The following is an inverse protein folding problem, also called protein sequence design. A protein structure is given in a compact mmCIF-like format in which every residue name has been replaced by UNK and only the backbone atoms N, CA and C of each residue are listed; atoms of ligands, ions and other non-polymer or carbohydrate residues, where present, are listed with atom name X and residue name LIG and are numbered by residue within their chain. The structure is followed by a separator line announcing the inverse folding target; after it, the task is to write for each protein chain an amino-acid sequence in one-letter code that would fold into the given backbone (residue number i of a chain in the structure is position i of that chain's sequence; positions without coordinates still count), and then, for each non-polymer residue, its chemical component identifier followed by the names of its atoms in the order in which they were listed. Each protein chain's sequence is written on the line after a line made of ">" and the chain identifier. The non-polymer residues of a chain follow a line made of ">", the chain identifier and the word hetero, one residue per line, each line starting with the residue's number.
data_IF_990965740027
#
_entry.id   IF_990965740027
#
_cell.length_a   1.000
_cell.length_b   1.000
_cell.length_c   1.000
_cell.angle_alpha   90.00
_cell.angle_beta   90.00
_cell.angle_gamma   90.00
#
_symmetry.space_group_name_H-M   'P 1'
#
loop_
_entity.id
_entity.type
_entity.pdbx_description
1 polymer ?
#
# COMPACT_ATOMS: atom_id res chain seq x y z
N UNK A 1 2.68 -12.72 -38.52
CA UNK A 1 3.14 -12.75 -37.45
C UNK A 1 2.08 -13.99 -36.95
N UNK A 2 2.50 -15.39 -36.71
CA UNK A 2 1.85 -16.04 -36.02
C UNK A 2 2.19 -16.06 -34.79
N UNK A 3 0.45 -16.11 -33.85
CA UNK A 3 0.71 -16.15 -32.48
C UNK A 3 0.56 -17.41 -31.90
N UNK A 4 0.77 -17.05 -30.57
CA UNK A 4 1.13 -18.61 -29.95
C UNK A 4 0.11 -19.65 -29.55
N UNK A 5 -1.19 -19.01 -30.17
CA UNK A 5 -2.30 -20.04 -30.53
C UNK A 5 -2.59 -20.30 -32.05
N UNK A 6 -1.51 -20.24 -33.13
CA UNK A 6 -1.53 -20.29 -33.92
C UNK A 6 -0.33 -21.58 -34.02
N UNK A 7 0.67 -21.73 -32.98
CA UNK A 7 1.76 -22.88 -32.87
C UNK A 7 0.81 -23.54 -32.27
N UNK A 8 0.04 -23.77 -31.12
CA UNK A 8 -0.75 -24.61 -30.75
C UNK A 8 -1.67 -25.25 -31.47
N UNK A 9 -2.37 -24.94 -32.55
CA UNK A 9 -2.64 -25.89 -33.79
C UNK A 9 -2.01 -26.59 -34.30
N UNK A 10 -0.64 -26.86 -34.39
CA UNK A 10 0.06 -27.02 -35.40
C UNK A 10 0.72 -28.51 -34.58
N UNK A 11 0.57 -29.40 -35.54
CA UNK A 11 1.45 -30.84 -35.26
C UNK A 11 2.12 -30.61 -34.52
N UNK A 12 3.15 -31.78 -33.88
CA UNK A 12 4.74 -31.63 -33.25
C UNK A 12 5.95 -31.90 -34.48
N UNK A 13 4.84 -32.45 -35.17
CA UNK A 13 6.23 -32.60 -36.43
C UNK A 13 6.49 -31.10 -37.16
N UNK A 14 5.11 -30.62 -37.53
CA UNK A 14 5.14 -29.32 -37.82
C UNK A 14 5.43 -28.12 -37.01
N UNK A 15 5.57 -28.09 -35.98
CA UNK A 15 6.61 -27.20 -35.10
C UNK A 15 8.19 -27.22 -35.04
N UNK A 16 8.70 -28.78 -35.39
CA UNK A 16 9.97 -29.50 -35.46
C UNK A 16 10.29 -28.47 -36.24
N UNK A 17 9.84 -28.82 -37.96
CA UNK A 17 10.14 -27.80 -38.96
C UNK A 17 10.00 -26.69 -39.36
N UNK A 18 9.48 -25.98 -38.26
CA UNK A 18 9.60 -24.36 -38.40
C UNK A 18 9.81 -24.01 -36.95
N UNK A 19 10.90 -24.58 -36.27
CA UNK A 19 11.97 -24.77 -35.17
C UNK A 19 13.44 -24.98 -35.99
N UNK A 20 13.57 -25.83 -36.81
CA UNK A 20 14.64 -25.75 -37.54
C UNK A 20 14.82 -24.63 -38.69
N UNK A 21 13.90 -23.92 -39.02
CA UNK A 21 14.21 -22.82 -39.99
C UNK A 21 14.81 -21.55 -39.42
N UNK A 22 16.13 -21.79 -39.16
CA UNK A 22 16.88 -20.66 -38.93
C UNK A 22 16.78 -19.09 -39.15
N UNK A 23 15.66 -19.11 -40.48
CA UNK A 23 15.52 -17.63 -41.28
C UNK A 23 14.81 -16.73 -39.45
N UNK A 24 13.95 -17.60 -38.82
CA UNK A 24 13.27 -17.23 -37.71
C UNK A 24 14.08 -16.68 -36.77
N UNK A 25 15.08 -16.82 -36.53
CA UNK A 25 15.78 -15.98 -35.25
C UNK A 25 16.05 -14.84 -35.90
N UNK A 26 15.79 -13.84 -36.35
CA UNK A 26 15.87 -12.72 -36.78
C UNK A 26 14.07 -11.88 -36.93
N UNK A 27 13.56 -12.42 -36.48
CA UNK A 27 12.18 -11.74 -36.77
C UNK A 27 11.90 -11.50 -35.05
N UNK A 28 11.56 -10.53 -34.26
CA UNK A 28 10.98 -10.56 -33.26
C UNK A 28 10.18 -11.41 -32.17
N UNK A 29 10.66 -13.14 -32.30
CA UNK A 29 10.63 -13.85 -31.14
C UNK A 29 11.32 -13.58 -30.10
N UNK A 30 10.05 -13.16 -29.36
CA UNK A 30 10.69 -12.52 -27.49
C UNK A 30 11.28 -14.36 -26.93
N UNK A 31 12.25 -14.22 -25.98
CA UNK A 31 13.38 -15.45 -25.76
C UNK A 31 12.02 -15.93 -24.80
N UNK A 32 10.53 -15.41 -24.38
CA UNK A 32 10.12 -16.23 -23.28
C UNK A 32 9.10 -16.83 -24.77
N UNK A 33 8.48 -16.75 -25.92
CA UNK A 33 7.54 -17.04 -26.39
C UNK A 33 8.63 -18.34 -26.90
N UNK A 34 9.76 -17.90 -27.42
CA UNK A 34 10.68 -19.30 -27.73
C UNK A 34 10.71 -20.34 -26.35
N UNK A 35 11.10 -19.95 -25.11
CA UNK A 35 11.31 -20.85 -24.44
C UNK A 35 9.36 -21.33 -24.03
N UNK A 36 8.68 -21.34 -24.41
CA UNK A 36 7.30 -21.65 -24.37
C UNK A 36 7.18 -22.48 -25.32
N UNK A 37 7.75 -22.29 -26.75
CA UNK A 37 7.33 -23.54 -27.36
C UNK A 37 8.28 -24.53 -27.32
N UNK A 38 9.32 -24.26 -26.71
CA UNK A 38 10.08 -25.61 -26.60
C UNK A 38 9.41 -26.40 -25.05
N UNK A 39 8.60 -25.65 -24.16
CA UNK A 39 8.15 -26.28 -22.97
C UNK A 39 7.12 -27.32 -23.67
N UNK A 40 6.47 -26.92 -24.50
CA UNK A 40 5.52 -26.90 -25.40
C UNK A 40 5.37 -28.22 -26.19
N UNK A 41 6.94 -28.43 -26.66
CA UNK A 41 7.28 -29.74 -27.11
C UNK A 41 7.49 -30.80 -26.18
N UNK A 42 8.31 -30.20 -25.11
CA UNK A 42 8.84 -31.15 -23.95
C UNK A 42 7.33 -32.01 -23.69
N UNK A 43 6.70 -31.06 -23.31
CA UNK A 43 5.09 -31.18 -22.24
C UNK A 43 3.99 -30.88 -22.76
N UNK A 44 3.40 -31.23 -23.97
CA UNK A 44 2.14 -30.49 -24.62
C UNK A 44 0.90 -30.29 -23.84
N UNK A 45 0.92 -31.17 -22.64
CA UNK A 45 -0.26 -31.59 -21.87
C UNK A 45 -0.14 -30.74 -20.77
N UNK A 46 1.12 -30.13 -20.23
CA UNK A 46 1.30 -28.99 -19.36
C UNK A 46 1.24 -27.78 -19.70
N UNK A 47 1.45 -27.14 -20.58
CA UNK A 47 0.89 -25.88 -21.74
C UNK A 47 -0.27 -25.77 -21.95
N UNK A 48 -0.93 -26.99 -22.30
CA UNK A 48 -2.96 -26.71 -22.06
C UNK A 48 -2.97 -26.32 -21.08
N UNK A 49 -2.84 -27.05 -19.76
CA UNK A 49 -3.59 -26.41 -18.29
C UNK A 49 -2.70 -25.08 -17.98
N UNK A 50 -1.83 -24.70 -18.86
CA UNK A 50 -1.26 -23.36 -18.59
C UNK A 50 -1.90 -21.91 -18.94
N UNK A 51 -2.09 -22.22 -20.14
CA UNK A 51 -3.33 -21.66 -21.33
C UNK A 51 -4.65 -21.23 -20.36
N UNK A 52 -5.22 -22.38 -19.90
CA UNK A 52 -6.29 -22.37 -19.30
C UNK A 52 -6.40 -21.41 -17.92
N UNK A 53 -4.89 -21.96 -17.51
CA UNK A 53 -4.85 -20.78 -16.16
C UNK A 53 -4.64 -19.55 -16.35
N UNK A 54 -3.77 -18.87 -17.72
CA UNK A 54 -3.77 -17.69 -17.70
C UNK A 54 -4.95 -17.17 -18.16
N UNK A 55 -5.83 -17.31 -18.70
CA UNK A 55 -7.29 -17.16 -19.03
C UNK A 55 -8.08 -17.20 -18.35
N UNK A 56 -7.72 -17.83 -16.95
CA UNK A 56 -8.45 -17.75 -15.72
C UNK A 56 -8.17 -16.80 -14.99
N UNK A 57 -6.64 -16.37 -15.08
CA UNK A 57 -6.04 -15.06 -14.39
C UNK A 57 -6.32 -14.01 -14.96
N UNK A 58 -6.71 -13.64 -16.41
CA UNK A 58 -7.72 -12.69 -17.09
C UNK A 58 -8.57 -12.69 -16.79
N UNK A 59 -9.09 -13.35 -17.11
CA UNK A 59 -10.84 -13.37 -16.55
C UNK A 59 -10.88 -12.65 -14.86
N UNK A 60 -10.18 -12.75 -13.87
CA UNK A 60 -10.24 -12.58 -12.67
C UNK A 60 -9.69 -10.86 -12.77
N UNK A 61 -8.13 -10.67 -13.49
CA UNK A 61 -8.76 -9.31 -13.86
C UNK A 61 -9.10 -8.39 -14.04
N UNK A 62 -10.03 -8.72 -15.92
CA UNK A 62 -11.07 -7.99 -15.63
C UNK A 62 -12.37 -7.85 -14.98
N UNK A 63 -12.23 -8.74 -14.15
CA UNK A 63 -13.40 -8.61 -13.06
C UNK A 63 -13.24 -7.58 -12.09
N UNK A 64 -12.07 -6.82 -12.24
CA UNK A 64 -11.78 -5.92 -11.28
C UNK A 64 -11.35 -4.15 -12.02
N UNK A 65 -10.52 -4.37 -13.19
CA UNK A 65 -10.06 -4.06 -13.76
C UNK A 65 -10.73 -3.59 -15.09
N UNK A 66 -11.38 -2.27 -16.04
CA UNK A 66 -11.88 -2.37 -16.81
C UNK A 66 -11.08 -1.89 -18.29
N UNK A 67 -9.78 -1.34 -18.17
CA UNK A 67 -8.74 -1.38 -19.00
C UNK A 67 -8.00 -2.39 -19.56
N UNK A 68 -8.25 -2.76 -20.66
CA UNK A 68 -7.96 -3.92 -21.17
C UNK A 68 -6.47 -3.97 -21.46
N UNK A 69 -6.13 -2.27 -21.70
CA UNK A 69 -4.12 -2.57 -21.85
C UNK A 69 -3.53 -2.43 -20.58
N UNK A 70 -4.25 -2.28 -19.15
CA UNK A 70 -3.90 -1.95 -17.93
C UNK A 70 -3.88 -3.59 -17.49
N UNK A 71 -4.82 -4.60 -18.00
CA UNK A 71 -4.80 -6.41 -17.91
C UNK A 71 -3.59 -7.00 -18.51
N UNK A 72 -3.54 -6.53 -19.99
CA UNK A 72 -1.99 -7.47 -20.44
C UNK A 72 -1.01 -6.64 -20.05
N UNK A 73 -0.36 -5.72 -19.83
CA UNK A 73 0.49 -4.79 -19.27
C UNK A 73 0.73 -5.70 -17.99
N UNK A 74 -1.06 -6.16 -17.01
CA UNK A 74 0.09 -6.90 -16.00
C UNK A 74 0.09 -8.51 -16.46
N UNK A 75 -0.62 -9.18 -16.61
CA UNK A 75 -0.46 -10.26 -17.52
C UNK A 75 1.20 -10.71 -18.48
N UNK A 76 1.68 -8.95 -18.74
CA UNK A 76 2.93 -9.18 -19.30
C UNK A 76 4.06 -9.35 -18.09
N UNK A 77 3.65 -8.75 -17.18
CA UNK A 77 4.72 -9.02 -15.83
C UNK A 77 4.38 -10.30 -14.95
N UNK A 78 3.65 -11.20 -15.41
CA UNK A 78 3.53 -12.78 -14.97
C UNK A 78 4.20 -13.88 -15.84
N UNK A 79 4.82 -14.53 -14.88
CA UNK A 79 5.45 -16.12 -15.68
C UNK A 79 4.91 -17.09 -14.66
N UNK A 80 4.98 -18.23 -15.09
CA UNK A 80 5.10 -19.40 -14.83
C UNK A 80 5.87 -20.23 -13.96
N UNK A 81 5.87 -20.34 -13.02
CA UNK A 81 7.01 -21.20 -11.93
C UNK A 81 6.77 -22.82 -12.15
N UNK A 82 7.69 -23.83 -13.70
CA UNK A 82 7.22 -24.84 -13.50
C UNK A 82 7.62 -26.03 -12.21
N UNK A 83 8.79 -25.32 -11.43
CA UNK A 83 9.18 -26.05 -10.22
C UNK A 83 8.09 -25.96 -9.55
N UNK A 84 7.61 -24.97 -9.18
CA UNK A 84 6.45 -24.53 -7.84
C UNK A 84 4.92 -24.78 -8.38
N UNK A 85 4.70 -24.87 -9.60
CA UNK A 85 3.91 -25.16 -10.78
C UNK A 85 2.58 -24.07 -10.44
N UNK A 86 3.02 -22.47 -10.33
CA UNK A 86 2.29 -21.38 -9.58
C UNK A 86 2.87 -20.07 -10.72
N UNK A 87 1.83 -19.39 -10.59
CA UNK A 87 1.68 -17.92 -11.09
C UNK A 87 2.75 -17.26 -10.45
N UNK A 88 4.14 -16.33 -10.43
CA UNK A 88 4.33 -15.01 -10.31
C UNK A 88 4.63 -14.06 -10.87
N UNK A 89 4.96 -12.63 -9.92
CA UNK A 89 5.38 -11.90 -10.80
C UNK A 89 6.73 -11.75 -11.03
N UNK A 90 7.40 -11.18 -12.13
CA UNK A 90 8.83 -11.35 -12.37
C UNK A 90 9.90 -10.61 -11.41
N UNK A 91 9.35 -9.96 -10.64
CA UNK A 91 10.27 -9.28 -9.20
C UNK A 91 8.95 -8.84 -8.03
N UNK A 92 9.79 -8.36 -7.19
CA UNK A 92 9.08 -7.78 -6.52
C UNK A 92 8.28 -6.20 -6.73
N UNK A 93 9.29 -5.10 -7.32
CA UNK A 93 8.59 -4.19 -7.76
C UNK A 93 7.29 -4.07 -8.88
N UNK A 94 7.25 -5.29 -10.02
CA UNK A 94 6.20 -5.87 -10.84
C UNK A 94 5.00 -6.04 -9.39
N UNK A 95 4.80 -6.82 -8.60
CA UNK A 95 4.06 -7.24 -7.50
C UNK A 95 3.78 -6.12 -6.78
N UNK A 96 4.22 -4.98 -6.45
CA UNK A 96 3.90 -3.36 -5.85
C UNK A 96 3.67 -3.01 -6.43
N UNK A 97 3.65 -2.90 -7.95
CA UNK A 97 2.99 -1.74 -9.07
C UNK A 97 1.71 -2.30 -9.14
N UNK A 98 1.52 -4.22 -8.90
CA UNK A 98 0.03 -4.41 -9.37
C UNK A 98 -0.36 -3.85 -8.05
N UNK A 99 0.28 -4.36 -6.79
CA UNK A 99 -0.74 -3.74 -5.06
C UNK A 99 -1.13 -1.80 -5.37
N UNK A 100 -0.20 -1.54 -5.83
CA UNK A 100 -0.96 0.08 -6.02
C UNK A 100 -1.25 0.18 -7.06
N UNK A 101 -1.67 -0.83 -8.09
CA UNK A 101 -3.07 -0.35 -9.02
C UNK A 101 -4.38 -0.34 -8.42
N UNK A 102 -3.99 -1.71 -7.56
CA UNK A 102 -5.81 -2.32 -6.84
C UNK A 102 -5.92 -1.06 -5.70
N UNK A 103 -4.93 -0.37 -4.67
CA UNK A 103 -5.38 0.47 -3.66
C UNK A 103 -5.60 1.54 -4.07
N UNK A 104 -4.75 1.78 -4.84
CA UNK A 104 -5.35 3.36 -5.88
C UNK A 104 -6.09 3.35 -7.28
N UNK A 105 -6.82 3.33 -7.59
CA UNK A 105 -7.72 3.11 -8.50
C UNK A 105 -7.51 3.86 -9.62
N UNK A 106 -6.62 4.80 -9.62
CA UNK A 106 -6.49 5.91 -10.65
C UNK A 106 -5.52 7.19 -10.48
N UNK A 107 -4.36 6.75 -9.74
CA UNK A 107 -3.22 7.73 -9.87
C UNK A 107 -1.86 6.65 -9.69
N UNK A 108 -0.89 7.04 -10.33
CA UNK A 108 0.60 6.68 -9.90
C UNK A 108 1.33 7.24 -8.73
N UNK A 109 1.67 6.42 -7.71
CA UNK A 109 2.69 7.05 -6.82
C UNK A 109 3.53 8.40 -6.95
N UNK A 110 3.42 8.67 -8.44
CA UNK A 110 4.53 9.78 -8.86
C UNK A 110 3.91 10.83 -9.25
N UNK A 111 2.29 10.82 -9.23
CA UNK A 111 1.15 11.62 -9.11
C UNK A 111 1.02 12.35 -7.55
N UNK A 112 1.58 11.58 -6.74
CA UNK A 112 1.53 11.76 -5.46
C UNK A 112 2.41 13.20 -4.71
N UNK A 113 3.34 12.84 -5.65
CA UNK A 113 4.52 13.66 -4.67
C UNK A 113 3.88 14.92 -5.23
N UNK A 114 4.22 15.73 -3.96
CA UNK A 114 4.15 17.14 -3.72
C UNK A 114 2.74 17.34 -3.06
N UNK A 115 1.87 16.04 -2.93
CA UNK A 115 0.91 16.14 -2.66
C UNK A 115 0.63 16.12 -0.93
N UNK A 116 -0.40 16.94 -0.11
CA UNK A 116 -0.28 16.98 1.07
C UNK A 116 -1.70 15.85 1.57
N UNK A 117 -0.92 15.60 2.72
CA UNK A 117 -2.01 14.45 3.69
C UNK A 117 -2.24 15.08 4.93
N UNK A 118 -2.94 14.58 5.69
CA UNK A 118 -3.52 14.80 6.92
C UNK A 118 -3.70 14.05 7.87
N UNK A 119 -2.86 14.37 9.29
CA UNK A 119 -3.28 13.48 10.45
C UNK A 119 -4.14 14.26 11.40
N UNK A 120 -4.82 14.05 11.93
CA UNK A 120 -5.98 14.85 13.58
C UNK A 120 -5.45 13.88 14.64
N UNK A 121 -4.80 14.58 15.54
CA UNK A 121 -4.24 14.41 16.51
C UNK A 121 -5.03 15.08 18.01
N UNK A 122 -4.56 14.92 19.63
CA UNK A 122 -4.52 15.78 20.03
C UNK A 122 -3.56 16.52 19.98
N UNK A 123 -3.57 17.95 21.01
CA UNK A 123 -2.69 18.61 21.00
C UNK A 123 -1.47 18.13 22.12
N UNK A 124 -1.36 16.86 23.34
CA UNK A 124 -0.78 16.59 24.06
C UNK A 124 0.64 15.90 22.98
N UNK A 125 -0.11 14.82 22.09
CA UNK A 125 0.29 14.24 21.07
C UNK A 125 1.22 15.51 20.08
N UNK A 126 0.93 16.19 19.73
CA UNK A 126 1.66 17.34 19.04
C UNK A 126 2.92 18.05 20.04
N UNK A 127 2.51 18.32 21.40
CA UNK A 127 3.45 18.83 22.02
C UNK A 127 4.49 17.48 22.18
N UNK A 128 4.16 16.87 22.90
CA UNK A 128 5.87 15.89 22.62
C UNK A 128 6.33 15.31 21.36
N UNK A 129 5.58 15.11 20.14
CA UNK A 129 6.20 15.17 18.91
C UNK A 129 7.36 16.59 18.81
N UNK A 130 6.76 17.45 18.92
CA UNK A 130 7.65 18.80 18.87
C UNK A 130 8.69 19.37 19.66
N UNK A 131 8.69 18.55 21.13
CA UNK A 131 9.34 18.80 22.29
C UNK A 131 10.69 17.38 21.86
N UNK A 132 10.13 16.35 21.70
CA UNK A 132 11.25 15.07 21.07
C UNK A 132 11.88 15.36 19.76
N UNK A 133 11.38 16.36 18.87
CA UNK A 133 11.53 15.81 17.40
C UNK A 133 11.30 14.82 16.54
N UNK A 134 10.16 14.17 17.29
CA UNK A 134 10.07 12.74 16.27
C UNK A 134 9.15 12.72 15.98
N UNK A 135 8.61 11.66 15.02
CA UNK A 135 7.79 11.47 14.56
C UNK A 135 7.46 9.73 15.32
N UNK A 136 6.18 9.84 15.28
CA UNK A 136 6.58 8.06 16.43
C UNK A 136 5.74 7.18 15.02
N UNK A 137 5.81 6.14 14.83
CA UNK A 137 5.02 4.85 14.57
C UNK A 137 4.71 4.09 15.30
N UNK A 138 3.52 3.21 15.46
CA UNK A 138 3.12 2.32 16.26
C UNK A 138 2.63 0.93 15.39
N UNK A 139 3.46 0.04 15.86
CA UNK A 139 3.44 -1.41 15.35
C UNK A 139 1.80 -1.84 15.74
N UNK A 140 1.28 -2.87 14.12
CA UNK A 140 -0.13 -2.88 13.60
C UNK A 140 -1.04 -3.80 14.93
N UNK A 141 -0.21 -4.24 15.91
CA UNK A 141 -0.61 -4.89 16.75
C UNK A 141 -1.57 -4.08 17.96
N UNK A 142 -0.65 -3.01 17.66
CA UNK A 142 -1.49 -1.69 19.05
C UNK A 142 -2.99 -1.43 18.21
N UNK A 143 -3.06 -1.27 17.24
CA UNK A 143 -4.27 -0.63 16.51
C UNK A 143 -5.80 -0.80 17.31
N UNK A 144 -6.61 0.13 17.37
CA UNK A 144 -7.75 0.18 18.53
C UNK A 144 -9.00 -0.88 17.70
N UNK A 145 -8.94 -1.18 16.28
CA UNK A 145 -9.87 -1.92 15.87
C UNK A 145 -9.09 -3.09 15.47
N UNK A 146 -9.39 -4.19 16.20
CA UNK A 146 -8.61 -5.78 16.11
C UNK A 146 -9.61 -6.26 14.51
N UNK A 147 -10.46 -5.87 14.17
CA UNK A 147 -11.45 -6.38 13.28
C UNK A 147 -10.64 -5.65 11.68
N UNK A 148 -10.11 -4.79 11.96
CA UNK A 148 -9.02 -4.59 10.64
C UNK A 148 -8.00 -5.18 10.02
N UNK A 149 -7.42 -6.03 11.53
CA UNK A 149 -5.86 -6.85 10.83
C UNK A 149 -6.41 -8.15 10.29
N UNK A 150 -7.74 -8.62 10.69
CA UNK A 150 -8.56 -10.06 10.28
C UNK A 150 -9.71 -9.90 9.00
N UNK A 151 -9.96 -8.36 8.36
CA UNK A 151 -10.28 -8.20 7.46
C UNK A 151 -10.33 -8.73 6.25
N UNK A 152 -8.80 -8.55 5.94
CA UNK A 152 -8.75 -9.36 4.55
C UNK A 152 -8.47 -10.48 4.92
N UNK A 153 -8.45 -11.37 5.69
CA UNK A 153 -7.58 -12.96 5.74
C UNK A 153 -9.38 -13.43 5.94
N UNK A 154 -10.33 -12.78 6.68
CA UNK A 154 -11.88 -13.00 6.61
C UNK A 154 -12.79 -12.86 4.97
N UNK A 155 -12.00 -11.78 4.40
CA UNK A 155 -12.68 -11.89 3.09
C UNK A 155 -12.22 -12.42 1.98
N UNK A 156 -10.90 -13.04 2.19
CA UNK A 156 -10.01 -13.00 0.66
C UNK A 156 -9.07 -14.62 1.12
N UNK A 157 -8.09 -14.45 1.74
CA UNK A 157 -6.69 -15.57 2.12
C UNK A 157 -6.75 -15.07 2.89
N UNK A 158 -6.56 -16.54 3.59
CA UNK A 158 -5.84 -16.82 4.78
C UNK A 158 -4.35 -16.70 4.67
N UNK A 159 -4.04 -15.69 4.86
CA UNK A 159 -2.57 -15.35 5.15
C UNK A 159 -1.90 -15.61 6.35
N UNK A 160 -2.90 -15.60 7.50
CA UNK A 160 -1.85 -15.60 8.70
C UNK A 160 -1.08 -13.95 8.78
N UNK A 161 -0.88 -14.27 10.29
CA UNK A 161 0.56 -13.00 10.07
C UNK A 161 2.07 -13.96 11.56
N UNK A 162 3.11 -14.32 11.02
CA UNK A 162 4.13 -14.38 11.41
C UNK A 162 4.26 -13.16 12.96
N UNK A 163 4.57 -13.79 13.92
CA UNK A 163 4.93 -12.86 15.21
C UNK A 163 5.60 -12.10 15.11
N UNK A 164 6.78 -12.24 13.63
CA UNK A 164 7.74 -11.16 13.37
C UNK A 164 7.53 -10.30 12.71
N UNK A 165 6.18 -10.62 11.91
CA UNK A 165 6.11 -9.83 10.71
C UNK A 165 5.10 -9.00 11.62
N UNK A 166 4.41 -9.30 12.83
CA UNK A 166 3.48 -8.72 13.64
C UNK A 166 4.00 -7.35 14.32
N UNK A 167 5.36 -7.65 15.13
CA UNK A 167 6.32 -6.52 15.87
C UNK A 167 6.79 -5.93 14.63
N UNK A 168 7.27 -6.15 13.35
CA UNK A 168 8.24 -5.70 12.64
C UNK A 168 7.57 -4.50 11.65
N UNK A 169 6.15 -4.44 11.60
CA UNK A 169 5.57 -4.32 11.05
C UNK A 169 4.65 -2.55 11.18
N UNK A 170 4.98 -1.23 11.13
CA UNK A 170 4.28 -0.23 11.78
C UNK A 170 3.45 0.50 11.07
N UNK A 171 2.47 1.07 11.63
CA UNK A 171 1.47 1.94 10.98
C UNK A 171 1.32 2.90 10.90
N UNK A 172 0.58 3.79 10.42
CA UNK A 172 0.68 5.47 10.95
C UNK A 172 -0.54 6.06 9.66
N UNK A 173 -1.92 6.02 10.35
CA UNK A 173 -3.11 6.65 9.31
C UNK A 173 -2.89 8.00 9.67
N UNK A 174 -3.41 8.66 7.95
CA UNK A 174 -3.65 10.09 7.33
C UNK A 174 -4.54 9.92 6.75
N UNK A 175 -5.06 10.80 6.18
CA UNK A 175 -6.22 11.09 5.48
C UNK A 175 -5.81 12.25 4.24
N UNK A 176 -6.91 12.50 3.18
CA UNK A 176 -6.96 13.16 2.25
C UNK A 176 -7.63 14.62 2.82
N UNK A 177 -8.17 14.17 3.83
CA UNK A 177 -9.50 15.43 4.69
C UNK A 177 -8.59 16.28 5.16
N UNK A 178 -8.76 17.65 4.66
CA UNK A 178 -8.58 18.78 5.46
C UNK A 178 -9.37 19.60 6.15
N UNK A 179 -9.02 19.62 7.45
CA UNK A 179 -10.20 20.93 8.18
C UNK A 179 -11.81 20.23 8.12
N UNK A 180 -11.88 18.42 8.08
CA UNK A 180 -13.12 17.86 8.00
C UNK A 180 -13.82 17.81 9.72
N UNK A 181 -15.12 17.96 9.56
CA UNK A 181 -15.91 17.56 10.82
C UNK A 181 -15.66 16.37 11.46
N UNK A 182 -16.11 15.37 10.30
CA UNK A 182 -15.91 13.99 10.98
C UNK A 182 -14.61 13.74 11.51
N UNK A 183 -13.32 14.54 10.83
CA UNK A 183 -11.81 13.82 11.12
C UNK A 183 -11.99 14.13 12.36
N UNK A 184 -12.27 15.69 12.45
CA UNK A 184 -12.19 16.17 14.11
C UNK A 184 -12.91 15.73 15.22
N UNK A 185 -13.64 15.13 14.99
CA UNK A 185 -14.98 14.20 15.37
C UNK A 185 -14.18 12.84 16.05
N UNK A 186 -13.47 12.45 15.23
CA UNK A 186 -13.23 10.66 15.37
C UNK A 186 -11.90 10.94 15.92
N UNK A 187 -11.14 11.44 15.27
CA UNK A 187 -9.56 11.66 15.68
C UNK A 187 -9.02 12.76 16.05
N UNK A 188 -9.26 14.32 16.34
CA UNK A 188 -9.26 15.43 16.71
C UNK A 188 -9.45 15.45 17.72
N UNK A 189 -9.29 15.08 18.90
CA UNK A 189 -9.96 14.79 20.47
C UNK A 189 -11.53 15.79 20.46
N UNK A 190 -12.13 15.77 19.73
CA UNK A 190 -13.97 16.25 19.53
C UNK A 190 -13.87 17.46 19.19
N UNK A 191 -12.62 17.98 17.96
CA UNK A 191 -12.47 19.07 17.62
C UNK A 191 -11.70 20.37 18.71
N UNK A 192 -10.69 19.44 20.07
CA UNK A 192 -9.95 20.33 20.78
C UNK A 192 -8.59 20.07 20.47
N UNK A 193 -8.23 19.31 19.84
CA UNK A 193 -6.79 18.87 19.01
C UNK A 193 -6.59 19.21 17.70
N UNK A 194 -5.53 18.93 17.10
CA UNK A 194 -4.94 19.25 15.95
C UNK A 194 -4.75 18.69 15.02
N UNK A 195 -4.85 19.59 13.47
CA UNK A 195 -4.74 18.87 11.99
C UNK A 195 -3.35 18.83 11.50
N UNK A 196 -2.37 17.73 11.69
CA UNK A 196 -1.08 18.00 10.85
C UNK A 196 -0.99 18.20 9.55
N UNK A 197 -0.92 18.86 8.92
CA UNK A 197 -0.62 18.61 7.31
C UNK A 197 1.23 18.52 6.85
N UNK A 198 1.02 17.27 6.19
CA UNK A 198 2.42 16.82 5.55
C UNK A 198 2.57 16.59 4.35
N UNK A 199 3.34 17.20 3.67
CA UNK A 199 3.96 17.26 2.29
C UNK A 199 4.86 16.09 2.37
N UNK A 200 4.24 15.03 1.21
CA UNK A 200 4.94 13.67 0.92
C UNK A 200 5.67 13.93 0.12
N UNK A 201 7.17 13.41 0.85
CA UNK A 201 8.48 13.64 -0.08
C UNK A 201 8.54 12.53 -0.85
N UNK A 202 8.69 12.88 -2.05
CA UNK A 202 9.14 11.47 -3.00
C UNK A 202 10.69 11.29 -2.81
N UNK A 203 11.24 10.65 -3.37
CA UNK A 203 12.51 9.75 -3.41
C UNK A 203 12.24 8.68 -3.59
N UNK A 204 12.18 7.46 -4.76
CA UNK A 204 12.43 6.43 -5.10
C UNK A 204 13.84 5.51 -4.42
N UNK A 205 14.34 5.83 -3.81
CA UNK A 205 15.88 5.67 -2.93
C UNK A 205 15.28 5.56 -1.62
N UNK A 206 14.52 6.38 -1.42
CA UNK A 206 14.09 6.60 0.12
C UNK A 206 12.95 5.59 0.51
N UNK A 207 12.09 4.46 -0.05
CA UNK A 207 11.15 4.02 0.31
C UNK A 207 10.85 2.69 -0.01
N UNK A 208 12.45 1.97 -0.02
CA UNK A 208 12.59 0.22 0.31
C UNK A 208 11.71 0.10 1.52
N UNK A 209 11.46 0.61 2.80
CA UNK A 209 10.81 -0.06 3.59
C UNK A 209 9.61 1.00 3.83
N UNK A 210 9.36 1.60 3.08
CA UNK A 210 8.07 2.41 3.22
C UNK A 210 6.79 1.67 2.54
N UNK A 211 5.63 1.90 2.49
CA UNK A 211 4.49 1.92 1.36
C UNK A 211 3.43 3.32 2.15
N UNK A 212 3.59 4.47 1.14
CA UNK A 212 2.51 5.23 1.16
C UNK A 212 1.46 4.83 0.21
N UNK A 213 0.25 4.79 0.89
CA UNK A 213 -1.02 4.37 -0.22
C UNK A 213 -2.05 4.78 0.38
N UNK A 214 -3.18 5.07 -0.41
CA UNK A 214 -4.64 5.04 0.14
C UNK A 214 -5.46 3.80 -0.12
N UNK A 215 -6.28 3.54 1.37
CA UNK A 215 -6.89 2.46 1.46
C UNK A 215 -7.99 2.32 0.54
N UNK A 216 -8.16 0.97 0.33
CA UNK A 216 -9.05 0.22 -0.88
C UNK A 216 -10.05 0.00 0.16
N UNK A 217 -11.16 -0.16 0.35
CA UNK A 217 -12.49 0.37 0.72
C UNK A 217 -13.36 -1.02 -0.47
N UNK A 218 -13.87 -1.58 0.33
CA UNK A 218 -15.45 -2.24 -0.09
C UNK A 218 -16.46 -1.01 -0.85
N UNK A 219 -16.91 -1.65 -1.86
CA UNK A 219 -18.03 -1.08 -2.83
C UNK A 219 -19.28 -0.71 -1.56
N UNK A 220 -19.30 -1.61 -0.92
CA UNK A 220 -20.57 -1.88 -0.24
C UNK A 220 -20.32 -3.01 0.75
N UNK A 221 -21.69 -3.05 1.97
CA UNK A 221 -20.80 -3.77 2.68
C UNK A 221 -20.72 -5.65 2.97
N UNK A 222 -21.08 -5.82 1.80
CA UNK A 222 -21.18 -7.37 1.14
C UNK A 222 -20.12 -7.31 0.22
N UNK A 223 -19.69 -6.70 -0.47
CA UNK A 223 -19.06 -6.66 -2.21
C UNK A 223 -17.34 -6.02 -1.42
N UNK A 224 -16.60 -7.25 -1.42
CA UNK A 224 -15.00 -6.08 -1.55
C UNK A 224 -14.60 -6.60 -3.26
N UNK A 225 -14.69 -6.36 -4.45
CA UNK A 225 -14.05 -6.55 -5.57
C UNK A 225 -12.82 -6.74 -5.85
N UNK A 226 -12.18 -5.81 -4.75
CA UNK A 226 -10.78 -6.24 -4.95
C UNK A 226 -10.15 -7.18 -4.65
N UNK A 227 -10.75 -7.54 -3.23
CA UNK A 227 -10.26 -8.61 -2.25
C UNK A 227 -10.99 -10.10 -3.03
N UNK A 228 -12.58 -10.06 -3.57
CA UNK A 228 -13.00 -11.02 -4.84
C UNK A 228 -12.40 -11.58 -5.53
N UNK A 229 -11.51 -10.34 -6.23
CA UNK A 229 -10.41 -10.68 -7.53
C UNK A 229 -9.11 -11.63 -7.24
N UNK A 230 -8.75 -10.68 -5.95
CA UNK A 230 -7.34 -11.90 -5.77
C UNK A 230 -7.23 -13.03 -5.02
N UNK A 231 -9.07 -13.24 -4.74
CA UNK A 231 -9.14 -14.85 -4.41
C UNK A 231 -9.35 -15.10 -5.47
N UNK A 232 -9.79 -15.01 -6.65
CA UNK A 232 -10.35 -15.46 -7.71
C UNK A 232 -8.35 -15.70 -8.84
N UNK A 233 -7.60 -15.00 -8.42
CA UNK A 233 -6.26 -15.24 -8.77
C UNK A 233 -5.41 -15.82 -7.75
N UNK A 234 -5.74 -16.08 -6.75
CA UNK A 234 -4.91 -17.31 -6.13
C UNK A 234 -5.52 -18.78 -6.50
N UNK A 235 -7.24 -18.84 -6.62
CA UNK A 235 -7.47 -19.60 -7.23
C UNK A 235 -7.22 -20.36 -8.62
N UNK A 236 -6.75 -19.41 -9.28
CA UNK A 236 -5.96 -19.71 -10.33
C UNK A 236 -4.29 -20.23 -10.43
N UNK A 237 -3.81 -20.32 -8.86
CA UNK A 237 -2.96 -21.08 -9.14
C UNK A 237 -1.58 -19.38 -8.86
N UNK A 238 -2.32 -18.53 -8.55
CA UNK A 238 -1.05 -17.03 -8.75
C UNK A 238 -0.61 -17.17 -7.43
N UNK A 239 0.55 -16.80 -6.93
CA UNK A 239 1.21 -16.55 -6.28
C UNK A 239 1.70 -15.17 -5.92
N UNK A 240 1.43 -14.51 -4.25
CA UNK A 240 1.93 -13.24 -4.30
C UNK A 240 3.02 -13.22 -2.38
N UNK A 241 4.18 -12.51 -3.17
CA UNK A 241 5.20 -12.88 -1.88
C UNK A 241 5.01 -11.08 -1.14
N UNK A 242 4.64 -10.68 -1.85
CA UNK A 242 4.38 -9.20 -1.04
C UNK A 242 3.12 -8.47 0.13
N UNK A 243 2.10 -9.88 -0.44
CA UNK A 243 0.75 -9.93 0.00
C UNK A 243 0.73 -9.64 1.72
N UNK A 244 1.33 -10.16 2.55
CA UNK A 244 1.30 -9.52 4.15
C UNK A 244 1.67 -8.26 4.36
N UNK A 245 2.13 -7.52 3.45
CA UNK A 245 2.15 -6.15 3.81
C UNK A 245 1.16 -5.74 3.41
N UNK A 246 0.66 -5.73 2.00
CA UNK A 246 -0.85 -5.03 0.94
C UNK A 246 -1.82 -5.17 1.49
N UNK A 247 -1.77 -6.47 2.56
CA UNK A 247 -3.36 -6.93 3.22
C UNK A 247 -3.86 -6.30 4.40
N UNK A 248 -3.23 -4.90 4.59
CA UNK A 248 -3.10 -4.01 5.80
C UNK A 248 -3.57 -2.56 4.94
N UNK A 249 -4.04 -2.63 3.70
CA UNK A 249 -4.39 -1.57 2.66
C UNK A 249 -5.92 -1.42 2.55
N UNK A 250 -6.45 -2.57 3.36
CA UNK A 250 -8.35 -3.00 2.32
C UNK A 250 -8.80 -2.73 3.68
N UNK A 251 -10.19 -2.11 3.77
CA UNK A 251 -11.01 -1.67 4.77
C UNK A 251 -12.55 -2.32 4.56
N UNK A 252 -13.63 -2.41 5.19
CA UNK A 252 -14.97 -2.48 4.94
C UNK A 252 -15.24 -0.45 4.71
N UNK A 253 -16.89 -1.07 3.98
CA UNK A 253 -17.35 -0.02 3.32
C UNK A 253 -17.52 1.38 4.24
N UNK A 254 -17.76 1.29 5.69
CA UNK A 254 -18.09 1.73 6.58
C UNK A 254 -17.45 2.80 7.07
N UNK A 255 -16.23 2.63 6.76
CA UNK A 255 -14.67 3.33 7.29
C UNK A 255 -14.54 4.34 6.09
N UNK A 256 -15.30 4.06 5.03
CA UNK A 256 -15.15 5.03 3.31
C UNK A 256 -14.72 6.74 3.66
N UNK A 257 -15.44 6.98 5.01
CA UNK A 257 -15.60 8.89 5.10
C UNK A 257 -14.66 9.17 6.15
N UNK A 258 -13.31 8.27 5.94
CA UNK A 258 -12.13 8.32 6.61
C UNK A 258 -11.06 8.94 5.60
N UNK A 259 -11.53 8.48 4.45
CA UNK A 259 -10.57 8.65 3.10
C UNK A 259 -8.99 8.49 3.22
N UNK A 260 -8.88 7.34 4.38
CA UNK A 260 -7.72 7.03 4.79
C UNK A 260 -6.47 6.55 3.78
N UNK A 261 -4.99 7.15 4.34
CA UNK A 261 -3.90 7.07 3.52
C UNK A 261 -2.78 6.44 4.24
N UNK A 262 -2.45 5.27 4.36
CA UNK A 262 -2.01 4.97 5.22
C UNK A 262 -0.44 4.46 4.74
N UNK A 263 0.46 5.00 5.68
CA UNK A 263 2.05 5.35 5.86
C UNK A 263 2.34 3.92 6.61
N UNK A 264 2.81 2.88 6.00
CA UNK A 264 3.82 1.74 6.97
C UNK A 264 5.09 1.75 6.55
N UNK A 265 5.58 0.87 7.59
CA UNK A 265 6.89 0.75 7.83
C UNK A 265 7.51 -0.66 7.87
N UNK A 266 8.20 -1.11 7.35
CA UNK A 266 8.71 -2.51 7.38
C UNK A 266 10.17 -2.79 8.44
N UNK A 267 9.88 -2.48 9.61
CA UNK A 267 11.59 -3.10 9.90
C UNK A 267 12.65 -4.16 10.03
N UNK A 268 13.53 -4.15 9.00
CA UNK A 268 14.00 -5.29 8.46
C UNK A 268 15.48 -5.50 9.54
N UNK A 269 15.11 -4.62 10.58
CA UNK A 269 16.54 -4.29 11.59
C UNK A 269 17.94 -3.67 10.70
N UNK A 270 17.58 -3.38 9.57
CA UNK A 270 18.72 -3.15 8.87
C UNK A 270 18.18 -1.34 8.43
N UNK A 271 17.13 -0.80 8.27
CA UNK A 271 16.65 0.46 8.04
C UNK A 271 17.16 1.50 9.19
N UNK A 272 18.33 2.18 9.17
CA UNK A 272 18.34 3.12 10.17
C UNK A 272 18.56 4.72 10.17
N UNK A 273 17.71 5.03 8.72
CA UNK A 273 18.18 6.80 8.00
C UNK A 273 16.81 6.93 8.32
N UNK A 274 17.46 8.09 9.75
CA UNK A 274 15.71 8.77 10.24
C UNK A 274 15.67 8.48 11.51
N UNK A 275 16.00 6.97 11.94
CA UNK A 275 15.45 6.53 12.82
C UNK A 275 16.15 6.52 14.25
N UNK A 276 15.19 7.31 15.29
CA UNK A 276 16.04 7.62 16.44
C UNK A 276 15.79 6.51 17.47
N UNK A 277 14.75 5.78 17.54
CA UNK A 277 14.21 4.79 18.87
C UNK A 277 12.87 3.80 18.36
N UNK A 278 13.69 2.06 18.60
CA UNK A 278 12.99 1.42 18.50
C UNK A 278 12.74 0.90 20.27
N UNK A 279 11.58 1.00 20.19
CA UNK A 279 10.90 0.29 21.69
C UNK A 279 10.10 -0.48 21.82
N UNK A 280 9.51 -0.06 23.30
CA UNK A 280 7.75 -0.73 23.51
C UNK A 280 7.64 -0.04 24.24
N UNK A 281 5.92 0.07 24.15
CA UNK A 281 4.99 0.79 24.78
C UNK A 281 3.77 0.32 25.14
N UNK A 282 3.43 0.25 26.36
CA UNK A 282 1.92 0.05 26.89
C UNK A 282 1.09 1.18 26.80
N UNK A 283 0.19 0.99 25.55
CA UNK A 283 -1.36 1.28 24.57
C UNK A 283 -2.28 1.66 26.18
N UNK A 284 -2.17 2.69 26.18
CA UNK A 284 -3.45 3.37 27.29
C UNK A 284 -5.28 2.70 26.79
N UNK A 285 -5.90 2.20 26.10
CA UNK A 285 -7.12 1.85 26.17
C UNK A 285 -7.17 0.31 25.85
N UNK A 286 -6.20 -0.17 25.78
CA UNK A 286 -6.37 -1.64 25.31
C UNK A 286 -5.19 -2.23 26.65
N UNK A 287 -3.90 -1.91 26.99
CA UNK A 287 -3.36 -2.20 28.28
C UNK A 287 -2.48 -3.20 27.03
N UNK A 288 -2.08 -3.16 25.91
CA UNK A 288 -0.99 -4.22 25.13
C UNK A 288 0.28 -3.25 24.90
N UNK A 289 1.04 -4.54 24.92
CA UNK A 289 2.45 -4.05 24.89
C UNK A 289 2.32 -3.65 23.30
N UNK A 290 3.02 -3.28 22.64
CA UNK A 290 2.60 -2.25 21.15
C UNK A 290 4.31 -2.22 21.22
N UNK A 291 5.16 -2.35 19.94
CA UNK A 291 5.92 -1.80 19.68
C UNK A 291 6.28 -0.57 18.97
N UNK A 292 7.10 0.42 19.16
CA UNK A 292 7.03 2.11 18.30
C UNK A 292 8.31 1.77 17.65
N UNK A 293 8.32 2.65 17.04
CA UNK A 293 9.53 3.29 16.05
C UNK A 293 9.37 4.62 16.26
N UNK A 294 10.47 5.42 16.30
CA UNK A 294 10.25 7.02 16.63
C UNK A 294 11.20 7.42 15.43
N UNK A 295 10.95 8.36 14.67
CA UNK A 295 11.62 8.87 13.22
C UNK A 295 12.02 9.86 13.88
N UNK A 296 12.82 10.92 13.19
CA UNK A 296 13.12 12.29 13.56
C UNK A 296 12.46 13.19 12.43
N UNK A 297 11.98 13.89 12.97
CA UNK A 297 11.04 14.87 12.45
C UNK A 297 11.49 15.89 11.46
N UNK A 298 10.88 15.93 10.24
CA UNK A 298 11.32 16.35 8.69
C UNK A 298 13.14 15.83 8.36
N UNK A 299 13.12 14.65 8.87
CA UNK A 299 14.06 14.29 8.40
C UNK A 299 14.47 13.59 7.02
N UNK A 300 15.39 13.46 6.20
CA UNK A 300 15.83 12.98 4.99
C UNK A 300 15.37 11.09 4.94
N UNK A 301 15.15 11.14 5.91
CA UNK A 301 14.74 9.67 5.79
C UNK A 301 13.50 9.11 6.17
N UNK A 302 12.57 10.00 6.47
CA UNK A 302 11.14 9.97 6.67
C UNK A 302 10.37 10.61 5.58
N UNK A 303 9.25 9.74 4.91
CA UNK A 303 8.92 10.03 3.67
C UNK A 303 7.63 11.60 3.92
N UNK A 304 7.79 11.88 4.96
CA UNK A 304 6.37 13.07 5.47
C UNK A 304 7.39 13.89 5.76
N UNK A 305 6.79 15.34 5.15
CA UNK A 305 7.62 16.83 6.11
C UNK A 305 6.26 17.97 6.97
N UNK A 306 6.32 17.78 7.97
CA UNK A 306 5.41 18.65 8.59
C UNK A 306 5.11 19.92 8.02
N UNK A 307 4.68 20.91 7.25
CA UNK A 307 4.18 21.91 6.27
C UNK A 307 3.43 22.92 7.66
N UNK A 308 2.35 22.17 7.97
CA UNK A 308 1.42 23.15 8.76
C UNK A 308 0.86 22.38 10.10
N UNK A 309 0.27 23.00 10.74
CA UNK A 309 -0.61 22.61 12.14
C UNK A 309 -1.66 23.46 12.17
N UNK A 310 -3.08 22.66 11.83
CA UNK A 310 -4.36 24.00 12.02
C UNK A 310 -4.82 23.43 13.63
N UNK A 311 -5.43 24.43 14.54
CA UNK A 311 -5.96 24.45 15.58
C UNK A 311 -7.30 24.03 15.70
N UNK A 312 -7.65 23.03 16.47
CA UNK A 312 -9.03 22.54 16.29
C UNK A 312 -10.16 23.54 16.40
N UNK A 313 -11.77 23.31 15.93
CA UNK A 313 -12.51 24.19 16.07
C UNK A 313 -13.09 24.50 17.89
N UNK A 314 -12.82 23.52 18.36
CA UNK A 314 -13.36 23.55 19.64
C UNK A 314 -11.93 24.00 21.02
N UNK A 315 -11.41 23.88 20.49
CA UNK A 315 -9.94 24.19 21.15
C UNK A 315 -9.98 25.80 22.16
N UNK A 316 -9.96 25.58 23.55
CA UNK A 316 -9.93 26.79 24.20
C UNK A 316 -8.26 27.32 24.38
N UNK A 317 -8.70 28.78 24.40
CA UNK A 317 -8.06 29.72 24.12
C UNK A 317 -6.82 29.92 22.97
N UNK A 318 -7.85 29.76 21.87
CA UNK A 318 -7.17 29.03 20.86
C UNK A 318 -5.91 30.34 20.45
N UNK A 319 -6.22 31.71 20.37
CA UNK A 319 -5.32 32.37 19.83
C UNK A 319 -4.06 32.61 21.13
N UNK A 320 -4.09 32.25 22.27
CA UNK A 320 -3.06 32.11 23.07
C UNK A 320 -2.39 30.56 22.71
N UNK A 321 -2.96 29.21 22.32
CA UNK A 321 -2.42 28.12 22.19
C UNK A 321 -1.40 28.51 20.56
N UNK A 322 -2.22 29.09 19.84
CA UNK A 322 -1.46 29.35 18.59
C UNK A 322 -0.34 30.02 18.62
N UNK A 323 -0.09 31.11 19.40
CA UNK A 323 1.01 32.15 19.80
C UNK A 323 2.30 31.53 20.60
N UNK A 324 1.81 30.54 21.70
CA UNK A 324 2.50 29.73 22.08
C UNK A 324 3.39 28.64 21.14
N UNK A 325 2.40 28.28 20.45
CA UNK A 325 2.77 26.60 19.67
C UNK A 325 4.02 28.20 18.56
N UNK A 326 3.16 28.81 17.97
CA UNK A 326 4.30 29.16 16.93
C UNK A 326 6.04 30.08 17.91
N UNK A 327 5.53 30.35 18.90
CA UNK A 327 6.86 30.14 19.82
C UNK A 327 7.61 29.11 19.79
N UNK A 328 7.46 28.00 20.13
CA UNK A 328 7.89 26.39 20.45
C UNK A 328 8.59 26.34 19.26
N UNK A 329 7.34 26.37 17.87
CA UNK A 329 7.75 25.84 16.59
C UNK A 329 9.24 26.39 15.99
N UNK A 330 9.41 27.92 16.53
CA UNK A 330 10.54 28.90 16.11
C UNK A 330 11.72 28.10 16.77
N UNK A 331 11.61 28.21 18.26
CA UNK A 331 12.27 28.03 19.60
C UNK A 331 12.90 26.50 19.11
N UNK A 332 12.41 25.46 18.68
CA UNK A 332 13.08 24.23 17.74
C UNK A 332 13.15 24.08 16.47
N UNK A 333 13.59 25.50 15.48
CA UNK A 333 13.91 25.33 14.54
C UNK A 333 13.01 24.59 13.38
N UNK A 334 11.95 24.44 13.96
CA UNK A 334 10.84 23.83 12.48
C UNK A 334 10.37 25.01 11.51
N UNK A 335 10.19 24.96 10.11
CA UNK A 335 9.36 26.07 9.27
C UNK A 335 8.44 25.54 9.30
N UNK A 336 7.59 25.18 10.14
CA UNK A 336 5.70 25.28 10.20
C UNK A 336 4.89 26.29 10.15
N UNK A 337 3.93 26.30 9.94
CA UNK A 337 2.99 27.59 9.68
C UNK A 337 2.14 27.01 10.77
N UNK A 338 1.03 27.97 11.10
CA UNK A 338 0.15 27.27 11.88
C UNK A 338 -1.20 28.20 11.55
N UNK A 339 -2.01 27.61 11.65
CA UNK A 339 -3.37 28.02 11.32
C UNK A 339 -4.55 27.81 12.41
N UNK A 340 -6.01 28.70 12.17
CA UNK A 340 -7.08 27.68 13.00
C UNK A 340 -8.17 27.44 11.80
N UNK A 341 -8.92 26.23 12.73
CA UNK A 341 -10.34 25.67 11.95
C UNK A 341 -10.74 26.56 11.40
N UNK A 342 -11.33 26.29 10.10
CA UNK A 342 -12.72 27.36 9.09
C UNK A 342 -13.50 27.14 10.23
N UNK A 343 -13.76 26.26 10.25
CA UNK A 343 -15.22 25.31 10.77
C UNK A 343 -15.55 26.08 12.10
N UNK A 344 -16.91 26.60 11.90
CA UNK A 344 -17.81 27.80 12.46
C UNK A 344 -18.58 27.33 13.65
N UNK A 345 -19.60 26.37 12.67
CA UNK A 345 -20.80 25.72 13.36
C UNK A 345 -20.61 24.32 13.36
N UNK A 346 -19.60 23.90 14.79
CA UNK A 346 -19.14 22.71 15.39
C UNK A 346 -20.06 22.18 16.76
N UNK A 347 -21.09 21.28 16.54
CA UNK A 347 -22.03 20.73 17.41
C UNK A 347 -22.00 19.74 17.97
#
# INVERSE_FOLDING_TARGET
>A
VKTIDGFIKMSKDELMVFLKDTSLANTEFQLKEFNQLVAYLVNPDAIVSDIDKMSDIKKALTSFFSDSKKIDTICNDIYFDDKQGKYSFFNVEKEQNFFLNIVDNNKSLEEKIGKTIYRYTSLETLFIMLNKGTYRMNGIVGMNDKSEIDYFDKKSLKIGSTVKELNDTFLSSCTSLEDDLTMWRLYGDDGKGVCLEFEILSTRDRIENFILAPVNYAEDREQHKALKMLKKLSEANMRFTELYKWKHFFKPYDYYVEKEIRLMFFDNGRYDNGVINRDWIKTWSHSIINPIVDFKLNSVGFPMLLKRIILGPKMQEVDINKSQLEYLISLRGYSVNTDISKIKNYR
#
